data_IF_661426006313
#
_entry.id   IF_661426006313
#
_cell.length_a   1.000
_cell.length_b   1.000
_cell.length_c   1.000
_cell.angle_alpha   90.00
_cell.angle_beta   90.00
_cell.angle_gamma   90.00
#
_symmetry.space_group_name_H-M   'P 1'
#
loop_
_entity.id
_entity.type
_entity.pdbx_description
1 polymer ?
#
# COMPACT_ATOMS: atom_id res chain seq x y z
N UNK A 1 -4.05 26.84 -10.19
CA UNK A 1 -3.29 26.79 -11.13
C UNK A 1 -3.16 26.18 -12.12
N UNK A 2 -2.52 25.81 -12.93
CA UNK A 2 -2.65 24.95 -13.95
C UNK A 2 -1.46 23.77 -14.02
N UNK A 3 -1.48 22.39 -13.81
CA UNK A 3 -0.82 21.53 -13.76
C UNK A 3 0.57 21.73 -15.75
N UNK A 4 1.70 22.22 -15.29
CA UNK A 4 2.63 22.34 -16.41
C UNK A 4 3.77 21.40 -16.43
N UNK A 5 4.08 20.91 -17.34
CA UNK A 5 5.11 20.19 -17.94
C UNK A 5 6.78 20.61 -18.34
N UNK A 6 7.42 20.43 -17.59
CA UNK A 6 9.16 20.78 -18.12
C UNK A 6 10.09 19.64 -18.49
N UNK A 7 10.05 19.46 -19.71
CA UNK A 7 10.86 18.57 -20.23
C UNK A 7 12.47 18.26 -20.19
N UNK A 8 13.45 18.04 -19.61
CA UNK A 8 15.31 18.29 -20.12
C UNK A 8 15.05 17.17 -20.51
N UNK A 9 16.42 17.52 -21.65
CA UNK A 9 16.28 16.62 -22.79
C UNK A 9 18.15 15.86 -22.69
N UNK A 10 18.91 15.11 -22.51
CA UNK A 10 20.33 14.99 -22.09
C UNK A 10 20.86 13.41 -23.03
N UNK A 11 21.88 13.48 -23.33
CA UNK A 11 22.65 12.40 -24.33
C UNK A 11 23.52 11.55 -23.33
N UNK A 12 23.97 10.79 -23.47
CA UNK A 12 25.13 9.54 -23.10
C UNK A 12 25.61 8.86 -23.88
N UNK A 13 26.59 7.73 -23.80
CA UNK A 13 27.09 7.06 -24.97
C UNK A 13 27.37 5.69 -23.71
N UNK A 14 26.72 4.58 -24.48
CA UNK A 14 27.01 3.21 -23.60
C UNK A 14 26.63 2.31 -24.04
N UNK A 15 27.50 0.83 -23.39
CA UNK A 15 27.64 -0.15 -23.86
C UNK A 15 26.77 -1.29 -23.19
N UNK A 16 26.24 -2.09 -24.36
CA UNK A 16 25.92 -3.32 -23.59
C UNK A 16 25.91 -4.50 -24.43
N UNK A 17 25.45 -5.94 -23.70
CA UNK A 17 25.38 -6.95 -25.05
C UNK A 17 23.92 -7.72 -24.51
N UNK A 18 23.27 -7.63 -25.65
CA UNK A 18 21.71 -8.24 -25.85
C UNK A 18 21.93 -9.96 -25.26
N UNK A 19 21.76 -10.37 -23.87
CA UNK A 19 21.68 -11.78 -24.01
C UNK A 19 20.64 -12.12 -23.29
N UNK A 20 19.91 -13.20 -22.62
CA UNK A 20 18.90 -13.97 -22.09
C UNK A 20 19.82 -14.75 -21.65
N UNK A 21 19.24 -14.84 -20.22
CA UNK A 21 19.77 -15.68 -19.44
C UNK A 21 19.56 -16.80 -19.32
N UNK A 22 18.62 -17.48 -19.83
CA UNK A 22 18.00 -18.92 -19.85
C UNK A 22 18.40 -19.39 -21.43
N UNK A 23 19.03 -19.03 -22.26
CA UNK A 23 19.25 -19.64 -23.44
C UNK A 23 20.91 -20.16 -23.34
N UNK A 24 20.88 -21.39 -24.14
CA UNK A 24 22.78 -20.91 -24.66
C UNK A 24 22.95 -20.03 -25.30
N UNK A 25 24.54 -20.06 -25.02
CA UNK A 25 25.64 -18.92 -25.81
C UNK A 25 25.15 -18.66 -27.24
N UNK A 26 25.09 -20.12 -27.74
CA UNK A 26 24.74 -20.33 -29.53
C UNK A 26 23.19 -20.36 -29.88
N UNK A 27 22.40 -20.69 -29.15
CA UNK A 27 21.33 -19.61 -29.00
C UNK A 27 20.66 -18.18 -28.85
N UNK A 28 21.26 -17.23 -27.77
CA UNK A 28 21.77 -16.22 -27.93
C UNK A 28 22.30 -15.45 -29.07
N UNK A 29 23.76 -16.13 -29.79
CA UNK A 29 24.38 -15.88 -30.68
C UNK A 29 23.36 -16.19 -32.13
N UNK A 30 22.80 -17.37 -32.30
CA UNK A 30 21.87 -16.82 -33.24
C UNK A 30 20.39 -16.41 -33.29
N UNK A 31 19.78 -15.62 -32.29
CA UNK A 31 18.94 -14.98 -31.89
C UNK A 31 19.20 -13.59 -31.60
N UNK A 32 20.62 -13.27 -31.45
CA UNK A 32 20.75 -11.89 -31.22
C UNK A 32 21.66 -10.92 -31.86
N UNK A 33 22.41 -12.41 -32.69
CA UNK A 33 23.59 -11.94 -33.77
C UNK A 33 24.59 -11.32 -33.53
N UNK A 34 24.77 -9.83 -34.15
CA UNK A 34 26.18 -9.16 -33.59
C UNK A 34 25.69 -8.31 -32.51
N UNK A 35 24.52 -8.09 -31.94
CA UNK A 35 23.81 -7.53 -30.57
C UNK A 35 24.54 -8.61 -29.39
N UNK A 36 24.75 -9.40 -30.12
CA UNK A 36 25.40 -10.75 -28.30
C UNK A 36 26.87 -10.94 -28.28
N UNK A 37 27.58 -9.94 -29.17
CA UNK A 37 28.89 -9.82 -28.74
C UNK A 37 29.36 -9.35 -27.35
N UNK A 38 30.41 -10.59 -27.06
CA UNK A 38 31.12 -10.80 -25.41
C UNK A 38 31.52 -9.79 -25.02
N UNK A 39 31.68 -8.76 -25.75
CA UNK A 39 32.52 -7.23 -25.72
C UNK A 39 31.58 -6.09 -25.54
N UNK A 40 30.21 -6.66 -25.96
CA UNK A 40 28.93 -5.50 -26.04
C UNK A 40 29.16 -4.94 -27.24
N UNK A 41 28.05 -3.78 -26.96
CA UNK A 41 28.34 -2.71 -28.51
C UNK A 41 27.30 -1.69 -27.57
N UNK A 42 27.98 -0.54 -28.39
CA UNK A 42 28.07 0.50 -27.80
C UNK A 42 26.19 1.31 -28.37
N UNK A 43 26.12 2.32 -27.84
CA UNK A 43 25.00 2.98 -28.51
C UNK A 43 25.03 4.44 -27.65
N UNK A 44 23.97 5.55 -28.50
CA UNK A 44 24.03 6.78 -28.06
C UNK A 44 22.56 6.81 -27.62
N UNK A 45 22.56 7.03 -25.89
CA UNK A 45 20.89 7.16 -25.53
C UNK A 45 20.50 8.46 -25.90
N UNK A 46 19.44 8.92 -25.85
CA UNK A 46 18.44 9.99 -25.83
C UNK A 46 17.90 9.77 -24.25
N UNK A 47 18.20 10.85 -22.86
CA UNK A 47 17.83 10.98 -21.97
C UNK A 47 16.59 11.93 -21.88
N UNK A 48 15.29 11.59 -21.87
CA UNK A 48 14.01 12.83 -21.51
C UNK A 48 13.43 12.98 -20.14
N UNK A 49 13.63 13.73 -19.35
CA UNK A 49 13.04 13.93 -17.84
C UNK A 49 12.27 15.09 -17.93
N UNK A 50 11.18 14.29 -17.74
CA UNK A 50 10.24 15.35 -17.66
C UNK A 50 9.04 15.36 -16.48
N UNK A 51 9.10 16.85 -15.87
CA UNK A 51 8.67 16.94 -14.48
C UNK A 51 7.09 17.71 -14.62
N UNK A 52 6.46 17.41 -13.87
CA UNK A 52 5.18 17.69 -13.43
C UNK A 52 4.68 18.06 -12.35
N UNK A 53 4.39 19.92 -12.38
CA UNK A 53 4.09 20.61 -11.17
C UNK A 53 3.20 21.56 -11.17
N UNK A 54 3.18 22.15 -9.96
CA UNK A 54 2.43 23.24 -9.81
C UNK A 54 3.09 24.44 -10.34
N UNK A 55 2.79 25.64 -11.13
CA UNK A 55 4.30 27.11 -10.76
C UNK A 55 4.29 27.78 -9.91
N UNK A 56 5.46 27.41 -9.04
CA UNK A 56 5.61 28.32 -7.79
C UNK A 56 5.24 29.69 -8.11
N UNK A 57 4.22 30.78 -6.93
CA UNK A 57 3.45 31.83 -7.47
C UNK A 57 5.22 33.11 -7.25
N UNK A 58 6.20 32.83 -6.54
CA UNK A 58 7.31 33.76 -5.96
C UNK A 58 8.47 33.34 -7.54
N UNK A 59 8.61 32.31 -7.93
CA UNK A 59 9.89 32.35 -8.26
C UNK A 59 8.81 31.94 -10.29
N UNK A 60 7.85 31.14 -10.43
CA UNK A 60 7.27 31.37 -11.78
C UNK A 60 7.52 30.10 -12.45
N UNK A 61 8.35 29.15 -11.99
CA UNK A 61 9.23 28.08 -12.07
C UNK A 61 8.19 26.83 -11.62
N UNK A 62 8.08 25.91 -12.23
CA UNK A 62 7.80 24.57 -11.50
C UNK A 62 8.68 23.68 -10.97
N UNK A 63 9.78 23.65 -11.61
CA UNK A 63 11.73 23.13 -10.95
C UNK A 63 12.32 24.34 -11.38
N UNK A 64 13.27 23.93 -10.53
CA UNK A 64 14.83 24.90 -11.15
C UNK A 64 16.01 23.86 -12.14
N UNK A 65 15.65 24.81 -13.15
CA UNK A 65 16.38 23.76 -14.41
C UNK A 65 17.94 23.94 -14.32
N UNK A 66 18.82 24.16 -13.38
CA UNK A 66 20.12 24.17 -12.89
C UNK A 66 19.95 22.94 -11.89
N UNK A 67 18.97 22.82 -11.29
CA UNK A 67 18.84 21.92 -9.85
C UNK A 67 18.81 20.81 -11.08
N UNK A 68 17.70 20.61 -11.52
CA UNK A 68 17.52 19.57 -12.77
C UNK A 68 18.55 18.61 -13.44
N UNK A 69 19.43 20.18 -13.89
CA UNK A 69 20.84 19.52 -14.65
C UNK A 69 21.31 19.14 -13.72
N UNK A 70 22.01 19.05 -12.56
CA UNK A 70 23.02 18.82 -11.71
C UNK A 70 23.08 17.46 -10.96
N UNK A 71 21.26 16.98 -10.71
CA UNK A 71 20.42 16.03 -10.44
C UNK A 71 20.87 14.47 -11.33
N UNK A 72 20.45 15.53 -12.96
CA UNK A 72 20.58 14.58 -14.22
C UNK A 72 22.24 14.34 -14.31
N UNK A 73 23.16 14.84 -13.95
CA UNK A 73 24.47 14.94 -13.68
C UNK A 73 24.82 13.69 -13.40
N UNK A 74 24.36 13.34 -11.92
CA UNK A 74 24.91 12.16 -11.22
C UNK A 74 24.38 10.88 -11.76
N UNK A 75 23.16 10.86 -12.83
CA UNK A 75 23.04 9.64 -13.18
C UNK A 75 24.08 9.32 -14.45
N UNK A 76 23.87 10.00 -15.46
CA UNK A 76 24.97 10.35 -16.74
C UNK A 76 26.55 10.32 -16.10
N UNK A 77 26.88 10.62 -15.03
CA UNK A 77 28.40 10.55 -14.56
C UNK A 77 28.24 8.74 -14.47
N UNK A 78 27.24 7.93 -13.88
CA UNK A 78 27.37 6.95 -13.58
C UNK A 78 27.37 5.76 -14.74
N UNK A 79 26.07 6.71 -15.86
CA UNK A 79 26.09 5.44 -17.11
C UNK A 79 27.11 5.77 -18.06
N UNK A 80 27.25 6.77 -18.22
CA UNK A 80 27.93 7.82 -19.59
C UNK A 80 29.63 6.86 -19.82
N UNK A 81 29.81 6.40 -20.77
CA UNK A 81 31.05 6.01 -21.23
C UNK A 81 31.48 4.34 -20.84
N UNK A 82 30.13 4.18 -20.06
CA UNK A 82 30.33 2.52 -19.10
C UNK A 82 30.01 1.41 -20.51
N UNK A 83 30.08 0.36 -19.74
CA UNK A 83 29.57 -1.02 -20.13
C UNK A 83 28.38 -0.82 -19.06
N UNK A 84 27.47 -1.06 -19.67
CA UNK A 84 25.76 -1.23 -18.63
C UNK A 84 25.50 -2.55 -17.63
N UNK A 85 26.05 -3.56 -18.65
CA UNK A 85 25.83 -4.95 -17.74
C UNK A 85 26.97 -5.46 -16.69
N UNK A 86 28.27 -4.66 -16.50
CA UNK A 86 29.66 -5.10 -16.10
C UNK A 86 29.93 -3.82 -14.93
N UNK A 87 29.83 -2.76 -15.43
CA UNK A 87 30.02 -1.74 -14.65
C UNK A 87 29.26 -1.29 -13.88
N UNK A 88 27.81 -1.00 -13.86
CA UNK A 88 26.44 -0.88 -13.32
C UNK A 88 26.08 -1.57 -12.31
N UNK A 89 26.10 -1.75 -10.84
CA UNK A 89 26.36 -3.00 -10.02
C UNK A 89 24.52 -3.17 -10.06
N UNK A 90 23.77 -2.66 -10.24
CA UNK A 90 21.98 -2.69 -10.35
C UNK A 90 22.63 -3.64 -11.46
N UNK A 91 23.05 -3.46 -12.89
CA UNK A 91 22.64 -4.54 -14.52
C UNK A 91 23.28 -5.88 -13.96
N UNK A 92 24.55 -5.83 -13.29
CA UNK A 92 25.49 -7.40 -12.69
C UNK A 92 24.60 -8.31 -12.73
N UNK A 93 23.40 -7.62 -12.14
CA UNK A 93 22.50 -8.99 -11.25
C UNK A 93 21.27 -9.15 -12.05
N UNK A 94 20.90 -8.52 -12.91
CA UNK A 94 19.52 -8.31 -13.71
C UNK A 94 19.64 -8.38 -14.99
N UNK A 95 19.49 -9.13 -16.03
CA UNK A 95 19.77 -9.25 -17.46
C UNK A 95 19.16 -8.51 -18.72
N UNK A 96 19.56 -7.37 -19.02
CA UNK A 96 19.31 -6.33 -20.06
C UNK A 96 18.45 -6.95 -20.69
N UNK A 97 17.00 -6.54 -20.60
CA UNK A 97 16.03 -6.50 -21.96
C UNK A 97 16.44 -5.00 -22.04
N UNK A 98 15.86 -4.27 -23.11
CA UNK A 98 15.56 -2.53 -23.50
C UNK A 98 14.92 -2.24 -22.82
N UNK A 99 13.83 -2.89 -22.58
CA UNK A 99 12.93 -1.88 -21.51
C UNK A 99 13.37 -1.62 -19.90
N UNK A 100 14.76 -1.96 -19.43
CA UNK A 100 15.63 -1.80 -18.42
C UNK A 100 16.35 -0.60 -17.90
N UNK A 101 16.95 -0.01 -19.23
CA UNK A 101 17.08 1.10 -19.78
C UNK A 101 16.60 2.21 -18.81
N UNK A 102 15.28 2.27 -19.39
CA UNK A 102 14.45 3.39 -18.61
C UNK A 102 13.82 3.07 -17.04
N UNK A 103 14.09 1.88 -16.49
CA UNK A 103 13.62 1.78 -14.97
C UNK A 103 15.16 2.71 -14.28
N UNK A 104 16.50 2.28 -14.82
CA UNK A 104 17.97 3.00 -14.23
C UNK A 104 17.91 4.68 -14.34
N UNK A 105 17.08 4.65 -15.09
CA UNK A 105 16.99 6.31 -16.02
C UNK A 105 15.79 7.16 -14.93
N UNK A 106 14.79 6.27 -14.53
CA UNK A 106 14.18 6.11 -13.64
C UNK A 106 14.81 6.34 -12.05
N UNK A 107 15.40 5.13 -11.64
CA UNK A 107 15.58 5.22 -10.57
C UNK A 107 16.98 6.64 -10.15
N UNK A 108 17.64 6.80 -10.60
CA UNK A 108 18.06 7.84 -10.52
C UNK A 108 17.66 9.46 -10.87
N UNK A 109 16.40 9.48 -11.38
CA UNK A 109 15.70 10.80 -10.95
C UNK A 109 14.91 10.52 -9.52
N UNK A 110 14.57 9.54 -9.60
CA UNK A 110 13.51 9.07 -7.80
C UNK A 110 14.48 9.93 -6.77
N UNK A 111 15.83 9.91 -6.84
CA UNK A 111 17.01 10.44 -5.86
C UNK A 111 16.21 12.10 -6.03
N UNK A 112 16.10 12.24 -7.30
CA UNK A 112 15.47 13.64 -7.48
C UNK A 112 14.01 14.24 -7.39
N UNK A 113 13.38 13.83 -6.37
CA UNK A 113 12.13 14.09 -6.23
C UNK A 113 11.02 14.63 -7.34
N UNK A 114 10.71 13.37 -7.62
CA UNK A 114 9.30 12.80 -8.00
C UNK A 114 9.14 12.16 -7.03
N UNK A 115 8.35 12.84 -5.81
CA UNK A 115 7.85 12.18 -4.60
C UNK A 115 7.09 11.29 -5.41
N UNK A 116 7.40 10.35 -4.26
CA UNK A 116 6.30 8.93 -4.57
C UNK A 116 4.66 9.27 -4.10
N UNK A 117 3.85 9.15 -4.89
CA UNK A 117 2.54 8.91 -4.17
C UNK A 117 1.95 8.48 -3.10
N UNK A 118 2.90 9.37 -2.07
CA UNK A 118 3.44 8.36 -0.68
C UNK A 118 2.05 9.24 0.34
N UNK A 119 1.23 8.02 0.97
CA UNK A 119 0.50 8.37 2.08
C UNK A 119 1.20 7.76 3.71
N UNK A 120 1.32 9.03 4.70
CA UNK A 120 1.81 8.27 5.58
C UNK A 120 0.61 7.54 6.67
N UNK A 121 1.13 6.29 6.99
CA UNK A 121 0.07 5.26 7.42
C UNK A 121 0.36 5.55 9.11
N UNK A 122 -0.57 5.75 9.52
CA UNK A 122 -0.55 6.19 11.08
C UNK A 122 -1.06 4.78 11.91
N UNK A 123 -0.26 4.63 12.82
CA UNK A 123 -0.50 3.47 13.83
C UNK A 123 -1.00 3.95 15.05
N UNK A 124 -1.92 3.44 15.65
CA UNK A 124 -2.56 3.63 16.75
C UNK A 124 -2.20 2.92 17.42
N UNK A 125 -2.04 3.75 19.09
CA UNK A 125 -2.05 2.86 20.64
C UNK A 125 -2.86 1.88 20.77
N UNK A 126 -2.73 0.70 21.39
CA UNK A 126 -3.29 -0.32 21.80
C UNK A 126 -4.23 0.13 22.60
N UNK A 127 -5.51 -0.59 21.57
CA UNK A 127 -6.95 -0.26 22.31
C UNK A 127 -7.25 -1.70 23.29
N UNK A 128 -6.55 -2.77 22.62
CA UNK A 128 -6.47 -3.24 24.36
C UNK A 128 -5.63 -2.88 25.59
N UNK A 129 -4.39 -2.14 25.21
CA UNK A 129 -3.74 -2.17 26.54
C UNK A 129 -4.23 -0.65 26.97
N UNK A 130 -4.80 0.32 26.29
CA UNK A 130 -5.35 1.32 26.33
C UNK A 130 -6.51 0.73 28.04
N UNK A 131 -7.20 -0.58 27.13
CA UNK A 131 -8.58 -1.08 27.83
C UNK A 131 -8.06 -1.98 28.99
N UNK A 132 -6.89 -2.30 29.43
CA UNK A 132 -6.35 -3.48 30.25
C UNK A 132 -5.80 -2.19 31.28
N UNK A 133 -5.21 -1.03 31.56
CA UNK A 133 -4.79 0.04 31.84
C UNK A 133 -5.79 1.00 32.60
N UNK A 134 -7.08 1.54 31.92
CA UNK A 134 -8.45 1.98 32.23
C UNK A 134 -9.34 0.70 33.20
N UNK A 135 -8.69 -0.08 33.38
CA UNK A 135 -9.42 -0.99 33.79
C UNK A 135 -11.26 -1.68 33.22
N UNK A 136 -10.93 -1.44 32.39
CA UNK A 136 -12.45 -1.72 31.13
C UNK A 136 -12.13 -2.97 30.60
N UNK A 137 -11.63 -4.04 31.36
CA UNK A 137 -11.35 -5.61 30.67
C UNK A 137 -12.06 -6.20 30.61
N UNK A 138 -13.34 -6.07 31.74
CA UNK A 138 -14.23 -7.10 31.39
C UNK A 138 -15.24 -6.19 30.67
N UNK A 139 -15.72 -5.39 30.19
CA UNK A 139 -16.13 -4.89 29.02
C UNK A 139 -15.76 -5.51 27.36
N UNK A 140 -14.13 -5.12 27.34
CA UNK A 140 -13.84 -6.08 26.28
C UNK A 140 -13.60 -7.71 26.00
N UNK A 141 -13.95 -8.13 27.21
CA UNK A 141 -14.09 -9.73 27.54
C UNK A 141 -15.24 -10.55 27.07
N UNK A 142 -16.00 -9.31 27.35
CA UNK A 142 -17.73 -9.33 27.40
C UNK A 142 -18.27 -9.49 25.25
N UNK A 143 -17.94 -8.05 25.18
CA UNK A 143 -18.10 -8.27 23.76
C UNK A 143 -17.20 -8.95 22.80
N UNK A 144 -16.13 -9.82 23.25
CA UNK A 144 -14.83 -10.75 22.05
C UNK A 144 -15.38 -12.07 22.34
N UNK A 145 -16.76 -12.32 23.50
CA UNK A 145 -17.35 -13.71 23.44
C UNK A 145 -15.75 -14.60 24.32
N UNK A 146 -15.20 -13.88 25.28
CA UNK A 146 -14.33 -14.99 25.94
C UNK A 146 -14.47 -15.61 27.15
N UNK A 147 -15.99 -15.50 27.90
CA UNK A 147 -16.35 -16.34 28.42
C UNK A 147 -16.79 -17.84 28.27
N UNK A 148 -17.23 -17.59 27.00
CA UNK A 148 -17.63 -19.56 26.59
C UNK A 148 -16.12 -19.91 26.17
N UNK A 149 -15.06 -19.11 25.44
CA UNK A 149 -13.94 -19.80 25.01
C UNK A 149 -13.23 -19.69 25.83
N UNK A 150 -12.84 -18.93 27.06
CA UNK A 150 -12.32 -19.59 28.22
C UNK A 150 -12.46 -20.72 29.27
N UNK A 151 -13.97 -21.60 29.10
CA UNK A 151 -14.67 -22.19 29.70
C UNK A 151 -13.79 -24.03 29.10
N UNK A 152 -13.53 -23.55 27.91
CA UNK A 152 -13.32 -24.74 27.04
C UNK A 152 -11.32 -24.42 26.81
N UNK A 153 -10.71 -23.73 27.80
CA UNK A 153 -9.48 -23.75 27.39
C UNK A 153 -8.49 -22.88 26.30
N UNK A 154 -9.64 -22.74 25.62
CA UNK A 154 -8.71 -21.56 24.35
C UNK A 154 -9.21 -20.33 24.44
N UNK A 155 -8.27 -19.32 23.76
CA UNK A 155 -8.30 -17.67 23.62
C UNK A 155 -7.85 -17.32 22.17
N UNK A 156 -9.56 -16.65 21.98
CA UNK A 156 -9.35 -15.87 20.81
C UNK A 156 -8.74 -14.70 20.65
N UNK A 157 -7.96 -14.16 19.75
CA UNK A 157 -6.75 -12.98 20.06
C UNK A 157 -7.53 -12.61 18.58
N UNK A 158 -7.75 -11.47 18.83
CA UNK A 158 -8.65 -10.71 17.50
C UNK A 158 -7.37 -9.45 17.23
N UNK A 159 -6.36 -10.07 16.63
CA UNK A 159 -5.25 -8.67 16.11
C UNK A 159 -6.03 -7.56 15.91
N UNK A 160 -6.75 -7.15 15.27
CA UNK A 160 -7.14 -6.15 14.75
C UNK A 160 -7.78 -5.02 16.03
N UNK A 161 -7.59 -5.53 17.35
CA UNK A 161 -8.19 -4.98 18.38
C UNK A 161 -6.57 -4.24 18.97
N UNK A 162 -5.45 -4.76 18.89
CA UNK A 162 -4.53 -4.58 19.50
C UNK A 162 -3.81 -3.38 19.02
N UNK A 163 -3.51 -3.34 17.36
CA UNK A 163 -2.97 -2.04 16.71
C UNK A 163 -3.78 -1.78 15.81
N UNK A 164 -4.14 -0.45 15.14
CA UNK A 164 -4.27 0.32 14.03
C UNK A 164 -3.79 0.69 13.00
N UNK A 165 -3.60 0.70 11.96
CA UNK A 165 -2.73 0.97 10.56
C UNK A 165 -4.04 2.00 10.02
N UNK A 166 -4.06 3.57 9.96
CA UNK A 166 -5.09 4.41 9.39
C UNK A 166 -4.23 5.45 7.96
N UNK A 167 -5.04 5.06 7.05
CA UNK A 167 -4.65 6.53 6.19
C UNK A 167 -5.39 7.51 6.55
N UNK A 168 -5.29 8.96 6.24
CA UNK A 168 -5.93 10.38 5.95
C UNK A 168 -6.72 10.36 4.85
N UNK A 169 -7.82 10.32 4.60
CA UNK A 169 -8.86 10.67 3.24
C UNK A 169 -9.49 11.69 3.76
N UNK A 170 -9.91 12.42 2.02
CA UNK A 170 -11.17 13.25 2.48
C UNK A 170 -12.49 13.30 1.58
N UNK A 171 -13.29 13.40 1.81
CA UNK A 171 -14.80 12.98 0.96
C UNK A 171 -15.74 14.24 0.68
N UNK A 172 -15.74 14.90 -0.57
CA UNK A 172 -17.15 16.03 -0.65
C UNK A 172 -16.17 16.97 -0.97
N UNK A 173 -17.06 18.06 -1.32
CA UNK A 173 -16.47 19.60 -1.45
C UNK A 173 -17.59 20.81 -0.85
N UNK A 174 -17.43 21.38 0.28
CA UNK A 174 -15.76 21.36 0.84
C UNK A 174 -15.42 19.88 1.33
N UNK A 175 -13.94 19.16 1.32
CA UNK A 175 -13.56 18.31 1.87
C UNK A 175 -14.15 17.85 3.60
N UNK A 176 -14.29 17.06 3.67
CA UNK A 176 -15.06 16.20 5.46
C UNK A 176 -13.51 15.17 4.99
N UNK A 177 -13.27 14.64 6.29
CA UNK A 177 -12.03 14.46 6.84
C UNK A 177 -12.22 12.84 7.81
N UNK A 178 -11.59 11.96 6.52
CA UNK A 178 -11.71 10.60 7.35
C UNK A 178 -10.92 9.71 7.65
N UNK A 179 -10.52 9.50 8.86
CA UNK A 179 -9.27 7.92 8.75
C UNK A 179 -9.77 7.02 8.47
N UNK A 180 -9.40 5.93 7.08
CA UNK A 180 -9.83 4.85 6.90
C UNK A 180 -8.95 3.82 7.01
N UNK A 181 -8.79 2.28 7.75
CA UNK A 181 -7.71 1.00 6.90
C UNK A 181 -7.81 1.05 5.57
N UNK A 182 -6.58 1.26 5.28
CA UNK A 182 -6.11 1.06 3.44
C UNK A 182 -6.32 -0.90 3.95
N UNK A 183 -7.11 -1.37 3.12
CA UNK A 183 -7.66 -2.80 2.97
C UNK A 183 -7.12 -3.80 2.24
N UNK A 184 -6.07 -4.52 2.44
CA UNK A 184 -5.68 -5.89 0.90
C UNK A 184 -6.53 -6.57 0.67
N UNK A 185 -7.51 -7.13 1.85
CA UNK A 185 -8.48 -7.93 1.90
C UNK A 185 -9.89 -7.41 1.64
N UNK A 186 -10.12 -6.25 1.18
CA UNK A 186 -11.50 -6.40 0.67
C UNK A 186 -11.04 -4.82 -0.44
N UNK A 187 -12.25 -4.59 -1.10
CA UNK A 187 -11.77 -3.73 -2.52
C UNK A 187 -12.84 -2.61 -2.53
N UNK A 188 -13.46 -2.08 -1.31
CA UNK A 188 -14.87 -0.85 -1.38
C UNK A 188 -14.23 -0.63 -0.20
N UNK A 189 -14.67 1.13 -0.41
CA UNK A 189 -14.64 2.12 0.82
C UNK A 189 -15.86 2.26 0.66
N UNK A 190 -15.83 2.42 2.45
CA UNK A 190 -16.93 3.03 2.96
C UNK A 190 -16.41 3.94 4.30
N UNK A 191 -17.34 4.92 4.28
CA UNK A 191 -17.39 5.56 5.93
C UNK A 191 -18.71 5.55 6.83
N UNK A 192 -18.56 5.60 7.36
CA UNK A 192 -19.21 6.25 8.37
C UNK A 192 -20.60 7.30 8.16
N UNK A 193 -22.11 7.14 8.10
CA UNK A 193 -22.96 7.89 7.56
C UNK A 193 -23.23 9.05 8.96
N UNK A 194 -23.87 10.16 8.76
CA UNK A 194 -24.54 10.80 9.80
C UNK A 194 -25.91 10.63 9.95
N UNK A 195 -26.47 9.50 9.11
CA UNK A 195 -27.65 8.77 9.06
C UNK A 195 -27.90 7.86 10.21
N UNK A 196 -26.14 7.35 10.03
CA UNK A 196 -26.05 6.53 11.41
C UNK A 196 -26.05 6.82 12.91
N UNK A 197 -27.39 6.59 13.79
CA UNK A 197 -27.39 7.29 14.91
C UNK A 197 -27.19 6.06 16.08
N UNK A 198 -26.64 4.69 15.29
CA UNK A 198 -25.89 3.98 16.71
C UNK A 198 -24.86 4.46 17.38
N UNK A 199 -24.95 3.54 18.51
CA UNK A 199 -23.45 3.66 19.79
C UNK A 199 -22.46 3.38 18.75
N UNK A 200 -22.18 2.45 17.79
CA UNK A 200 -21.21 2.15 16.96
C UNK A 200 -20.78 3.18 16.19
N UNK A 201 -21.57 3.76 15.57
CA UNK A 201 -21.33 4.82 14.73
C UNK A 201 -20.63 6.00 15.12
N UNK A 202 -21.63 6.40 16.62
CA UNK A 202 -20.55 7.58 17.37
C UNK A 202 -19.52 7.35 17.99
N UNK A 203 -19.24 6.01 18.44
CA UNK A 203 -18.03 5.32 18.86
C UNK A 203 -18.33 5.27 20.71
N UNK A 204 -19.34 4.42 20.96
CA UNK A 204 -19.49 4.93 22.63
C UNK A 204 -19.04 5.60 23.38
N UNK A 205 -18.99 6.93 23.34
CA UNK A 205 -19.15 8.11 23.87
C UNK A 205 -17.90 8.17 25.02
N UNK A 206 -16.56 7.22 24.75
CA UNK A 206 -15.63 7.40 25.89
C UNK A 206 -13.91 7.28 25.38
N UNK A 207 -13.88 6.73 24.44
CA UNK A 207 -12.15 6.81 23.30
C UNK A 207 -12.21 7.70 22.15
N UNK A 208 -12.63 7.49 21.42
CA UNK A 208 -12.54 7.93 20.03
C UNK A 208 -14.18 8.01 19.44
N UNK A 209 -14.32 9.45 18.84
CA UNK A 209 -15.59 9.97 18.18
C UNK A 209 -15.07 9.46 16.50
N UNK A 210 -16.33 9.01 16.14
CA UNK A 210 -15.89 8.96 14.81
C UNK A 210 -16.92 10.22 13.63
N UNK A 211 -15.38 9.76 12.97
CA UNK A 211 -16.14 11.07 11.88
C UNK A 211 -17.75 10.62 11.02
N UNK A 212 -18.52 11.76 10.51
CA UNK A 212 -19.29 10.89 9.51
C UNK A 212 -19.42 12.08 8.51
N UNK A 213 -19.92 10.52 7.21
CA UNK A 213 -20.00 11.39 5.86
C UNK A 213 -21.58 12.22 6.14
N UNK A 214 -21.83 13.66 5.96
CA UNK A 214 -22.94 14.38 5.74
C UNK A 214 -22.67 14.56 4.54
N UNK A 215 -24.09 13.94 3.76
CA UNK A 215 -24.03 14.44 2.24
C UNK A 215 -24.77 15.89 1.87
N UNK A 216 -25.11 16.35 2.85
CA UNK A 216 -26.14 17.52 2.38
C UNK A 216 -25.12 18.73 2.57
N UNK A 217 -23.62 18.81 3.55
CA UNK A 217 -22.90 19.48 3.14
C UNK A 217 -21.82 19.71 1.81
N UNK A 218 -21.45 18.45 1.30
CA UNK A 218 -21.23 18.33 -0.12
C UNK A 218 -21.94 18.54 -1.58
N UNK A 219 -21.18 19.71 -1.62
CA UNK A 219 -21.75 20.05 -2.87
C UNK A 219 -21.79 19.49 -4.59
N UNK A 220 -20.27 18.63 -4.28
CA UNK A 220 -20.37 17.52 -5.28
C UNK A 220 -20.52 15.96 -5.38
N UNK A 221 -21.33 15.88 -4.07
CA UNK A 221 -22.00 14.74 -3.66
C UNK A 221 -23.32 14.22 -4.78
N UNK A 222 -23.47 13.12 -5.26
CA UNK A 222 -24.40 12.49 -5.75
C UNK A 222 -24.83 11.32 -5.09
N UNK A 223 -25.96 11.04 -4.77
CA UNK A 223 -27.02 9.96 -4.64
C UNK A 223 -26.99 8.75 -5.04
N UNK A 224 -26.50 7.50 -5.27
CA UNK A 224 -26.34 6.35 -6.27
C UNK A 224 -27.94 5.14 -5.17
N UNK A 225 -28.30 5.27 -6.57
CA UNK A 225 -29.87 4.33 -5.94
C UNK A 225 -29.47 2.36 -5.78
N UNK A 226 -28.68 2.37 -4.66
CA UNK A 226 -28.28 1.23 -4.53
C UNK A 226 -28.03 0.80 -2.74
N UNK A 227 -28.32 -0.36 -2.23
CA UNK A 227 -27.82 -0.41 -0.66
C UNK A 227 -26.52 -1.10 -1.29
N UNK A 228 -25.45 -1.37 -0.31
CA UNK A 228 -24.36 -2.77 0.01
C UNK A 228 -24.17 -2.97 1.32
N UNK A 229 -23.78 -4.17 1.30
CA UNK A 229 -23.60 -5.12 2.42
C UNK A 229 -22.53 -5.76 2.67
N UNK A 230 -21.69 -5.43 3.40
CA UNK A 230 -20.19 -6.15 3.87
C UNK A 230 -20.10 -6.96 4.64
N UNK A 231 -19.96 -8.52 4.83
CA UNK A 231 -19.62 -9.11 6.08
C UNK A 231 -17.67 -9.35 5.81
N UNK A 232 -17.36 -8.71 7.04
CA UNK A 232 -15.79 -8.88 7.35
C UNK A 232 -15.98 -9.36 8.74
N UNK A 233 -14.90 -10.50 8.54
CA UNK A 233 -14.69 -11.54 9.82
C UNK A 233 -14.82 -11.10 10.77
N UNK A 234 -14.38 -9.41 11.13
CA UNK A 234 -14.73 -8.63 12.72
C UNK A 234 -16.49 -8.08 12.75
N UNK A 235 -17.11 -8.43 11.49
CA UNK A 235 -19.04 -8.60 11.42
C UNK A 235 -18.87 -7.49 10.90
N UNK A 236 -20.12 -7.08 10.31
CA UNK A 236 -20.62 -6.67 9.10
C UNK A 236 -20.85 -4.83 9.34
N UNK A 237 -21.01 -4.44 7.97
CA UNK A 237 -21.40 -2.83 7.73
C UNK A 237 -22.42 -3.52 6.56
N UNK A 238 -23.57 -1.63 7.06
CA UNK A 238 -24.48 -1.49 5.62
C UNK A 238 -24.44 -0.60 5.26
N UNK A 239 -25.29 -0.24 4.57
CA UNK A 239 -25.58 1.44 3.71
C UNK A 239 -25.94 1.46 2.75
N UNK A 240 -26.39 2.99 2.01
CA UNK A 240 -26.56 3.16 1.05
C UNK A 240 -24.92 3.15 -0.09
N UNK A 241 -25.05 3.23 -0.75
CA UNK A 241 -24.39 3.92 -2.30
C UNK A 241 -24.26 5.46 -2.58
N UNK A 242 -23.45 5.87 -2.68
CA UNK A 242 -23.19 7.30 -2.86
C UNK A 242 -21.92 7.37 -3.96
N UNK A 243 -21.75 8.71 -4.77
CA UNK A 243 -20.54 8.99 -5.26
C UNK A 243 -20.37 10.52 -4.67
N UNK A 244 -18.92 10.77 -4.83
CA UNK A 244 -18.65 12.37 -4.49
C UNK A 244 -16.87 12.09 -4.88
N UNK A 245 -16.52 13.24 -4.75
CA UNK A 245 -15.36 13.69 -4.48
C UNK A 245 -14.22 13.07 -3.77
N UNK A 246 -13.29 12.40 -3.53
CA UNK A 246 -12.42 11.30 -2.93
C UNK A 246 -10.87 12.12 -3.35
N UNK A 247 -10.13 12.25 -2.24
CA UNK A 247 -8.84 12.85 -2.23
C UNK A 247 -8.08 12.36 -0.86
N UNK A 248 -6.77 11.30 -1.45
CA UNK A 248 -5.75 10.74 -0.59
C UNK A 248 -4.20 11.06 -1.41
N UNK A 249 -3.93 10.91 -0.72
CA UNK A 249 -1.77 11.05 -0.84
C UNK A 249 -2.36 12.63 -1.77
N UNK A 250 -1.85 12.61 -2.89
CA UNK A 250 -1.76 13.64 -4.12
C UNK A 250 -2.92 13.32 -5.18
N UNK A 251 -3.96 12.39 -5.21
CA UNK A 251 -5.05 11.96 -5.49
C UNK A 251 -6.08 12.73 -5.60
N UNK A 252 -6.57 12.71 -6.59
CA UNK A 252 -8.22 13.55 -6.29
C UNK A 252 -8.96 12.72 -7.42
N UNK A 253 -9.78 12.13 -7.21
CA UNK A 253 -11.36 11.08 -8.08
C UNK A 253 -11.95 11.87 -7.55
N UNK A 254 -12.74 12.45 -8.84
CA UNK A 254 -14.06 13.63 -8.35
C UNK A 254 -15.59 12.84 -8.59
N UNK A 255 -15.41 11.37 -9.31
CA UNK A 255 -16.58 10.39 -8.93
C UNK A 255 -16.35 9.26 -8.30
N UNK A 256 -15.78 9.04 -6.82
CA UNK A 256 -15.45 7.46 -6.45
C UNK A 256 -17.01 7.28 -5.92
N UNK A 257 -16.95 6.51 -6.67
CA UNK A 257 -18.27 5.55 -5.57
C UNK A 257 -17.79 4.88 -4.24
N UNK A 258 -18.67 5.33 -3.52
CA UNK A 258 -18.41 4.82 -1.96
C UNK A 258 -19.72 4.54 -1.14
N UNK A 259 -19.10 3.40 -0.01
CA UNK A 259 -20.57 3.29 1.10
C UNK A 259 -21.03 4.23 1.92
N UNK A 260 -21.79 4.86 2.34
CA UNK A 260 -22.30 5.89 3.38
C UNK A 260 -22.91 4.40 4.22
N UNK A 261 -22.24 3.81 5.60
CA UNK A 261 -22.62 2.84 5.79
C UNK A 261 -23.53 3.81 7.19
N UNK A 262 -24.97 3.26 7.30
CA UNK A 262 -25.65 3.94 8.08
C UNK A 262 -26.27 2.35 9.57
N UNK A 263 -25.41 1.37 9.12
CA UNK A 263 -25.02 0.43 10.20
C UNK A 263 -24.01 -0.28 10.39
N UNK A 264 -22.95 -0.04 11.32
CA UNK A 264 -21.79 -0.94 11.22
C UNK A 264 -22.18 -2.00 12.40
N UNK A 265 -21.07 -3.51 12.80
CA UNK A 265 -21.30 -4.08 13.96
C UNK A 265 -20.91 -3.52 14.81
N UNK A 266 -21.30 -3.95 16.44
CA UNK A 266 -20.33 -3.36 17.64
C UNK A 266 -19.30 -3.25 17.59
N UNK A 267 -18.72 -4.19 17.15
CA UNK A 267 -16.89 -4.33 17.24
C UNK A 267 -16.23 -3.30 16.54
N UNK A 268 -16.40 -2.48 14.99
CA UNK A 268 -16.04 -1.27 14.31
C UNK A 268 -16.02 -0.21 15.74
N UNK A 269 -17.33 0.18 16.07
CA UNK A 269 -17.34 1.14 16.61
C UNK A 269 -16.13 1.18 18.62
N UNK A 270 -15.46 0.30 18.68
CA UNK A 270 -14.67 0.47 19.49
C UNK A 270 -13.44 0.94 18.46
N UNK A 271 -12.81 0.94 17.18
CA UNK A 271 -12.15 1.57 16.77
C UNK A 271 -11.99 2.24 16.58
N UNK A 272 -10.36 2.76 16.29
CA UNK A 272 -9.90 4.45 16.46
C UNK A 272 -9.90 4.51 14.43
N UNK A 273 -11.44 4.40 13.74
CA UNK A 273 -11.21 4.30 12.52
C UNK A 273 -12.82 4.49 12.21
N UNK A 274 -12.86 5.38 10.87
CA UNK A 274 -13.97 6.12 10.32
C UNK A 274 -14.62 5.42 9.35
N UNK A 275 -13.97 4.38 8.79
CA UNK A 275 -13.91 3.21 7.78
C UNK A 275 -12.97 2.61 7.49
N UNK A 276 -13.31 1.82 5.81
CA UNK A 276 -11.97 1.11 5.24
C UNK A 276 -11.97 1.36 3.65
N UNK A 277 -10.93 1.02 2.85
CA UNK A 277 -10.88 1.70 1.92
C UNK A 277 -10.27 0.79 1.24
N UNK A 278 -10.64 -0.21 0.22
CA UNK A 278 -10.33 -1.30 0.07
C UNK A 278 -9.00 -1.26 -1.37
N UNK A 279 -8.14 -2.01 -1.12
CA UNK A 279 -7.21 -1.80 -2.03
C UNK A 279 -6.84 -3.18 -2.77
N UNK A 280 -7.98 -3.99 -2.53
CA UNK A 280 -7.71 -5.29 -3.61
C UNK A 280 -8.47 -5.65 -5.00
N UNK A 281 -8.40 -6.61 -5.37
CA UNK A 281 -9.04 -6.37 -6.71
C UNK A 281 -10.02 -6.26 -6.93
N UNK A 282 -11.18 -5.78 -8.24
CA UNK A 282 -12.54 -5.40 -8.59
C UNK A 282 -13.48 -6.57 -8.49
N UNK A 283 -13.07 -7.41 -8.53
CA UNK A 283 -13.45 -8.93 -8.02
C UNK A 283 -14.63 -8.81 -6.87
N UNK A 284 -13.45 -8.49 -5.72
CA UNK A 284 -14.31 -8.61 -4.30
C UNK A 284 -14.79 -7.43 -4.11
N UNK A 285 -15.41 -6.68 -4.88
CA UNK A 285 -16.36 -5.32 -4.83
C UNK A 285 -17.86 -5.95 -4.41
N UNK A 286 -18.55 -5.58 -3.68
CA UNK A 286 -19.73 -5.95 -3.31
C UNK A 286 -20.47 -4.30 -4.08
N UNK A 287 -20.21 -3.18 -4.52
CA UNK A 287 -20.81 -2.42 -5.28
C UNK A 287 -21.18 -2.58 -6.29
N UNK A 288 -20.38 -3.45 -7.29
CA UNK A 288 -20.05 -3.56 -8.76
C UNK A 288 -19.81 -2.41 -9.58
N UNK A 289 -19.35 -1.42 -8.98
CA UNK A 289 -18.64 -0.20 -9.87
C UNK A 289 -17.19 0.12 -9.17
N UNK A 290 -16.58 0.87 -10.13
CA UNK A 290 -15.32 1.20 -9.80
C UNK A 290 -14.26 1.21 -8.29
N UNK A 291 -13.68 0.55 -8.02
CA UNK A 291 -13.00 0.73 -6.69
C UNK A 291 -12.45 1.76 -6.71
N UNK A 292 -11.57 2.54 -5.55
CA UNK A 292 -10.52 3.29 -5.46
C UNK A 292 -9.63 3.07 -6.43
N UNK A 293 -8.56 1.70 -6.19
CA UNK A 293 -7.32 1.14 -6.96
C UNK A 293 -7.46 1.75 -8.43
N UNK A 294 -8.95 1.23 -9.15
CA UNK A 294 -9.48 0.98 -10.49
C UNK A 294 -9.45 2.55 -10.92
N UNK A 295 -9.50 3.50 -10.09
CA UNK A 295 -9.68 4.80 -10.78
C UNK A 295 -8.06 5.55 -10.53
N UNK A 296 -7.55 4.71 -9.85
CA UNK A 296 -5.78 5.54 -10.43
C UNK A 296 -5.09 4.32 -10.52
N UNK A 297 -4.86 3.48 -11.00
CA UNK A 297 -4.17 2.56 -11.43
C UNK A 297 -3.24 2.92 -12.54
N UNK A 298 -4.18 3.66 -13.81
CA UNK A 298 -3.72 4.35 -14.98
C UNK A 298 -2.79 5.29 -14.71
N UNK A 299 -2.83 5.89 -13.86
CA UNK A 299 -2.09 6.95 -13.24
C UNK A 299 -0.78 6.87 -12.87
N UNK A 300 -0.40 5.53 -11.96
CA UNK A 300 0.38 5.27 -11.42
C UNK A 300 2.03 5.13 -12.96
N UNK A 301 3.27 5.71 -12.15
CA UNK A 301 3.87 5.12 -12.91
C UNK A 301 4.14 3.69 -13.42
N UNK A 302 4.20 3.01 -11.99
CA UNK A 302 4.43 1.72 -12.15
C UNK A 302 2.78 0.94 -11.46
N UNK A 303 2.08 0.19 -12.07
CA UNK A 303 1.22 -0.62 -11.56
C UNK A 303 1.17 -1.53 -10.71
N UNK A 304 1.63 -1.22 -9.13
CA UNK A 304 2.20 -1.09 -7.91
C UNK A 304 1.68 -0.51 -6.86
N UNK A 305 1.60 -1.25 -5.80
CA UNK A 305 1.61 -0.12 -4.13
C UNK A 305 2.95 -0.82 -3.20
N UNK A 306 3.79 -0.19 -3.07
CA UNK A 306 4.02 -0.76 -1.72
C UNK A 306 3.75 -0.32 -0.62
N UNK A 307 3.56 -1.46 0.81
CA UNK A 307 3.52 -1.11 1.90
C UNK A 307 4.70 -1.52 2.89
N UNK A 308 4.96 -0.28 3.43
CA UNK A 308 6.31 -0.45 4.66
C UNK A 308 5.38 -0.20 6.05
N UNK A 309 5.58 -0.95 6.88
CA UNK A 309 5.59 -1.20 8.30
C UNK A 309 6.54 -0.83 9.10
N UNK A 310 6.29 0.33 10.29
CA UNK A 310 7.73 1.05 11.06
C UNK A 310 7.68 -0.15 12.15
N UNK A 311 9.02 -0.89 12.41
CA UNK A 311 9.33 -1.24 14.07
C UNK A 311 9.52 -0.71 15.01
N UNK A 312 8.18 -0.02 15.23
CA UNK A 312 8.24 0.72 16.84
C UNK A 312 8.51 -0.54 17.68
N UNK A 313 9.37 -0.20 18.62
CA UNK A 313 9.58 -1.24 20.06
C UNK A 313 8.73 -0.77 20.60
N UNK A 314 8.44 0.40 20.96
CA UNK A 314 7.74 0.80 22.27
C UNK A 314 5.79 0.88 22.03
N UNK A 315 5.44 0.66 22.96
CA UNK A 315 3.98 0.69 22.92
C UNK A 315 3.16 1.96 23.22
N UNK A 316 3.20 2.96 22.75
CA UNK A 316 2.97 4.26 22.77
C UNK A 316 1.06 4.27 22.89
N UNK A 317 0.42 4.84 23.88
CA UNK A 317 -1.14 5.53 23.94
C UNK A 317 -1.29 6.33 22.76
N UNK A 318 -0.61 7.02 22.21
CA UNK A 318 -0.36 7.88 21.45
C UNK A 318 -0.35 7.30 20.14
N UNK A 319 -1.17 8.32 18.94
CA UNK A 319 -0.95 8.13 17.46
C UNK A 319 0.67 8.34 16.99
N UNK A 320 1.26 7.46 16.42
CA UNK A 320 2.98 7.47 16.04
C UNK A 320 2.74 6.73 14.58
N UNK A 321 3.79 7.43 13.76
CA UNK A 321 3.90 6.98 12.75
C UNK A 321 4.11 5.51 12.35
N UNK A 322 3.07 5.21 11.80
CA UNK A 322 3.23 3.64 11.54
C UNK A 322 4.01 3.01 10.16
N UNK A 323 4.91 4.00 10.00
CA UNK A 323 4.85 3.21 7.82
C UNK A 323 4.47 4.31 6.37
N UNK A 324 4.33 3.72 5.79
CA UNK A 324 4.02 3.88 4.62
C UNK A 324 3.67 3.39 3.91
N UNK A 325 2.35 3.87 2.55
CA UNK A 325 2.10 3.30 1.50
C UNK A 325 2.16 4.17 0.37
N UNK A 326 3.13 3.95 -0.60
CA UNK A 326 3.72 4.19 -1.59
C UNK A 326 2.93 3.85 -3.12
N UNK A 327 2.28 5.11 -3.70
CA UNK A 327 1.14 4.14 -4.95
C UNK A 327 2.30 4.18 -5.78
N UNK A 328 2.21 3.23 -6.77
CA UNK A 328 3.21 3.47 -8.28
C UNK A 328 4.56 3.82 -8.22
N UNK A 329 5.21 3.34 -7.03
CA UNK A 329 6.95 3.18 -7.37
C UNK A 329 7.56 2.06 -6.11
N UNK A 330 8.23 2.24 -5.76
CA UNK A 330 9.17 1.44 -4.87
C UNK A 330 9.40 2.21 -3.73
N UNK A 331 9.55 1.36 -2.53
CA UNK A 331 9.75 2.66 -1.16
C UNK A 331 11.46 2.13 -1.23
N UNK A 332 12.27 2.89 -1.50
CA UNK A 332 13.69 2.78 -1.95
C UNK A 332 14.43 3.41 -0.51
N UNK A 333 13.43 3.79 0.24
CA UNK A 333 14.25 5.01 1.77
C UNK A 333 13.85 3.71 2.38
N UNK A 334 12.52 2.92 2.71
CA UNK A 334 12.36 1.82 3.86
C UNK A 334 12.43 0.68 3.39
N UNK A 335 12.80 0.77 2.48
CA UNK A 335 13.06 -1.27 1.64
C UNK A 335 14.34 -1.28 0.80
N UNK A 336 14.65 -2.39 0.86
CA UNK A 336 15.85 -3.08 -0.17
C UNK A 336 14.75 -3.19 -1.28
N UNK A 337 16.14 -2.67 -2.68
CA UNK A 337 16.12 -2.43 -3.38
C UNK A 337 15.33 -4.20 -4.04
N UNK A 338 15.98 -5.52 -3.57
CA UNK A 338 16.09 -6.66 -3.81
C UNK A 338 14.68 -7.30 -3.25
N UNK A 339 13.88 -7.71 -4.23
CA UNK A 339 12.76 -8.15 -4.44
C UNK A 339 12.20 -9.56 -4.27
N UNK A 340 11.81 -10.70 -3.88
CA UNK A 340 11.49 -11.72 -3.91
C UNK A 340 9.88 -11.35 -4.49
N UNK A 341 9.44 -12.37 -5.70
CA UNK A 341 8.32 -12.29 -6.42
C UNK A 341 7.69 -13.26 -5.65
N UNK A 342 6.28 -13.77 -5.95
CA UNK A 342 5.56 -14.53 -6.10
C UNK A 342 4.47 -14.18 -6.41
N UNK A 343 3.36 -15.44 -7.83
CA UNK A 343 2.64 -15.71 -8.32
C UNK A 343 1.35 -15.35 -7.56
N UNK A 344 0.25 -14.04 -8.07
CA UNK A 344 -1.15 -15.08 -6.82
C UNK A 344 -1.69 -15.77 -7.85
N UNK A 345 -2.53 -16.70 -6.78
CA UNK A 345 -3.21 -17.51 -7.82
C UNK A 345 -4.71 -17.05 -8.44
N UNK A 346 -5.25 -16.05 -7.31
CA UNK A 346 -6.80 -15.43 -8.42
C UNK A 346 -6.30 -13.90 -8.33
N UNK A 347 -7.03 -13.28 -9.50
CA UNK A 347 -7.51 -12.22 -9.15
C UNK A 347 -9.00 -11.79 -8.33
N UNK A 348 -8.56 -11.99 -7.44
CA UNK A 348 -9.79 -11.99 -6.32
C UNK A 348 -9.10 -11.51 -4.84
N UNK A 349 -8.20 -12.14 -4.50
CA UNK A 349 -7.88 -11.70 -3.29
C UNK A 349 -5.76 -11.81 -3.36
N UNK A 350 -4.90 -10.99 -2.28
CA UNK A 350 -3.83 -10.73 -2.59
C UNK A 350 -3.34 -11.74 -2.23
N UNK A 351 -3.67 -13.23 -2.67
CA UNK A 351 -3.34 -14.99 -2.25
C UNK A 351 -2.11 -15.82 -3.19
N UNK A 352 -1.56 -16.49 -2.77
CA UNK A 352 -0.46 -16.81 -3.04
C UNK A 352 -0.07 -18.25 -2.66
N UNK A 353 0.46 -19.30 -3.14
CA UNK A 353 0.77 -20.87 -2.80
C UNK A 353 2.13 -20.42 -1.62
N UNK A 354 2.15 -20.98 -0.26
CA UNK A 354 3.51 -21.23 0.51
C UNK A 354 3.93 -23.02 0.65
N UNK A 355 4.81 -23.03 0.14
CA UNK A 355 5.57 -24.76 0.06
C UNK A 355 5.45 -25.45 1.38
N UNK A 356 5.43 -24.70 2.58
CA UNK A 356 5.55 -24.97 3.63
C UNK A 356 6.14 -24.45 4.81
N UNK A 357 5.91 -24.52 6.21
CA UNK A 357 5.65 -24.25 7.51
C UNK A 357 6.96 -24.04 8.15
N UNK A 358 8.37 -23.60 8.38
CA UNK A 358 9.58 -24.57 9.19
C UNK A 358 8.89 -23.58 10.51
N UNK A 359 8.74 -25.13 11.13
CA UNK A 359 8.27 -24.30 13.04
C UNK A 359 10.08 -24.32 13.57
N UNK A 360 10.64 -23.47 14.01
CA UNK A 360 11.47 -23.43 15.28
C UNK A 360 11.44 -23.40 16.59
N UNK A 361 11.60 -23.99 17.37
CA UNK A 361 11.60 -24.34 19.24
C UNK A 361 12.78 -23.65 19.29
N UNK A 362 12.63 -22.63 20.09
CA UNK A 362 13.65 -21.95 21.15
C UNK A 362 13.15 -21.66 23.09
N UNK A 363 14.30 -21.80 23.44
CA UNK A 363 13.84 -21.25 24.93
C UNK A 363 14.06 -20.26 25.27
N UNK A 364 13.18 -19.26 25.23
CA UNK A 364 12.70 -18.07 25.70
C UNK A 364 13.82 -17.78 27.28
N UNK A 365 14.16 -16.44 27.09
CA UNK A 365 14.61 -16.42 28.31
C UNK A 365 13.83 -15.18 29.22
N UNK A 366 12.46 -14.77 29.19
CA UNK A 366 11.83 -13.94 29.41
C UNK A 366 10.77 -14.76 30.03
N UNK A 367 10.06 -14.80 31.30
CA UNK A 367 9.27 -15.27 31.91
C UNK A 367 7.87 -15.70 31.48
N UNK A 368 7.27 -14.11 30.06
CA UNK A 368 6.03 -14.30 29.83
C UNK A 368 6.14 -13.72 28.19
N UNK A 369 5.94 -14.19 27.04
CA UNK A 369 5.84 -13.50 25.99
C UNK A 369 4.45 -14.06 25.26
N UNK A 370 3.71 -13.63 24.28
CA UNK A 370 2.65 -13.84 23.61
C UNK A 370 2.90 -13.97 22.13
N UNK A 371 2.65 -15.20 21.81
CA UNK A 371 2.92 -15.38 20.08
C UNK A 371 2.27 -14.84 19.42
N UNK A 372 2.41 -13.78 18.46
CA UNK A 372 1.53 -13.07 17.72
C UNK A 372 1.14 -13.82 15.87
N UNK A 373 0.31 -15.04 15.89
CA UNK A 373 0.02 -15.69 15.42
C UNK A 373 -1.38 -16.56 16.66
N UNK A 374 -2.09 -16.66 15.47
CA UNK A 374 -3.46 -17.02 16.01
C UNK A 374 -4.70 -17.89 15.05
N UNK A 375 -5.35 -18.76 15.83
CA UNK A 375 -6.26 -19.78 14.88
C UNK A 375 -7.35 -18.92 14.45
N UNK A 376 -7.70 -19.02 13.01
CA UNK A 376 -8.83 -18.08 12.47
C UNK A 376 -10.19 -19.27 12.78
N UNK A 377 -11.18 -19.00 13.45
CA UNK A 377 -12.23 -19.92 13.15
C UNK A 377 -12.77 -19.83 12.16
N UNK A 378 -12.74 -19.61 11.41
CA UNK A 378 -13.94 -19.43 10.61
C UNK A 378 -14.77 -20.80 10.12
N UNK A 379 -16.09 -20.86 10.22
CA UNK A 379 -16.95 -22.29 9.84
C UNK A 379 -16.70 -22.55 8.19
N UNK A 380 -15.97 -23.38 8.61
CA UNK A 380 -15.16 -24.11 6.83
C UNK A 380 -13.64 -24.11 6.85
N UNK A 381 -13.33 -25.73 6.30
CA UNK A 381 -12.12 -25.94 6.22
C UNK A 381 -11.16 -25.06 5.05
N UNK A 382 -10.80 -24.00 5.63
CA UNK A 382 -10.08 -23.18 4.81
C UNK A 382 -8.29 -23.61 5.55
N UNK A 383 -7.34 -24.20 4.38
CA UNK A 383 -6.12 -24.01 4.88
C UNK A 383 -5.56 -22.84 4.06
N UNK A 384 -5.72 -21.87 4.50
CA UNK A 384 -5.19 -20.38 4.48
C UNK A 384 -4.92 -20.09 5.32
N UNK A 385 -3.50 -19.46 5.23
CA UNK A 385 -2.76 -18.61 5.67
C UNK A 385 -2.95 -16.50 5.98
N UNK A 386 -3.30 -16.04 6.71
CA UNK A 386 -3.39 -14.30 6.61
C UNK A 386 -1.86 -14.47 7.13
N UNK A 387 -1.39 -13.27 5.84
CA UNK A 387 -0.04 -13.41 6.57
C UNK A 387 -0.06 -11.17 6.68
N UNK A 388 -0.54 -11.05 7.85
CA UNK A 388 -1.02 -9.61 8.52
C UNK A 388 0.49 -8.23 8.75
N UNK A 389 -0.13 -7.99 9.87
CA UNK A 389 0.79 -6.86 10.32
C UNK A 389 2.13 -7.16 11.01
N UNK A 390 2.17 -8.52 11.39
CA UNK A 390 3.49 -8.94 11.89
C UNK A 390 4.30 -9.35 10.92
N UNK A 391 4.11 -9.73 9.92
CA UNK A 391 4.67 -10.14 8.54
C UNK A 391 5.32 -9.23 7.83
N UNK A 392 4.28 -8.21 7.50
CA UNK A 392 4.46 -6.78 6.48
C UNK A 392 5.36 -6.01 7.60
N UNK A 393 5.97 -5.78 8.74
CA UNK A 393 6.65 -5.31 9.28
C UNK A 393 7.98 -5.57 9.59
N UNK A 394 7.97 -7.57 8.84
CA UNK A 394 9.43 -7.60 8.31
C UNK A 394 9.62 -7.45 7.16
N UNK A 395 9.17 -7.55 6.05
CA UNK A 395 9.10 -7.53 4.66
C UNK A 395 8.21 -6.20 4.44
N UNK A 396 8.78 -5.24 3.36
CA UNK A 396 7.85 -4.46 2.58
C UNK A 396 7.16 -5.04 1.62
N UNK A 397 5.74 -5.22 1.32
CA UNK A 397 5.22 -5.93 0.49
C UNK A 397 4.55 -4.95 -0.87
N UNK A 398 4.80 -5.69 -1.93
CA UNK A 398 5.07 -5.08 -3.42
C UNK A 398 3.48 -5.79 -4.15
N UNK A 399 2.36 -4.76 -4.02
CA UNK A 399 1.34 -5.44 -4.42
C UNK A 399 1.02 -5.18 -6.17
N UNK A 400 1.81 -5.95 -7.12
CA UNK A 400 2.03 -5.54 -8.42
C UNK A 400 0.52 -6.13 -8.66
N UNK A 401 -0.28 -5.36 -9.60
CA UNK A 401 -1.61 -5.44 -10.31
C UNK A 401 -0.91 -5.54 -12.10
N UNK A 402 0.04 -5.26 -12.34
CA UNK A 402 0.23 -5.30 -13.98
C UNK A 402 0.67 -6.78 -14.27
N UNK A 403 1.22 -7.31 -13.05
CA UNK A 403 1.86 -8.93 -13.42
C UNK A 403 1.13 -9.96 -12.63
N UNK A 404 0.42 -9.71 -11.91
CA UNK A 404 -0.61 -10.37 -10.95
C UNK A 404 0.57 -10.88 -9.98
N UNK A 405 1.32 -10.54 -9.00
CA UNK A 405 2.13 -10.62 -8.40
C UNK A 405 2.52 -10.00 -6.70
N UNK A 406 3.07 -10.78 -5.72
CA UNK A 406 3.49 -9.99 -4.81
C UNK A 406 4.66 -10.01 -4.54
N UNK A 407 5.86 -8.45 -4.05
CA UNK A 407 6.90 -8.75 -3.89
C UNK A 407 7.28 -8.61 -2.43
N UNK A 408 8.25 -9.22 -1.69
CA UNK A 408 8.98 -9.01 -0.63
C UNK A 408 10.17 -8.11 -0.58
N UNK A 409 10.25 -7.39 -0.14
CA UNK A 409 11.49 -6.93 -0.22
C UNK A 409 11.98 -6.80 1.76
N UNK A 410 13.17 -6.63 2.22
CA UNK A 410 13.72 -6.51 3.34
C UNK A 410 13.34 -5.05 3.74
N UNK A 411 12.10 -5.10 5.12
CA UNK A 411 12.22 -3.59 5.61
C UNK A 411 13.60 -3.13 6.37
N UNK A 412 14.15 -1.82 5.72
CA UNK A 412 15.21 -1.66 6.30
C UNK A 412 15.07 -0.90 7.99
N UNK A 413 14.12 -0.60 8.52
CA UNK A 413 13.72 -0.30 9.81
C UNK A 413 12.69 -0.54 10.53
#
# INVERSE_FOLDING_TARGET
>A
MGLVELTRRETFSASHRLQNGTLSDTENELLYGKCNNLNGHGHNYIWEVTLRGSIDPKSGMVYNLADLKNEMKTVLDEVDHKNLDKDIVYFKNNTMKVTIVSIVFCHVLFTAHAAPHRVTLMKTGSVRQHLLWTGKVEGYNRMTQQPLLRQIGRAEFFEYMDMIYAINITIGSPPQHFKVVPDTGSSDLWVVSTDCNSNSCIGYGSIYMKNRFDPSVSSTYSPYDQNFSINYELGYVMGALGTDQLSFADFTIKKQMFGLANRIAPTFGNLPIDGAMGLAWPALSSFHGNTSMQNIISKLDFPIITIYMSRHSEATVEEVDGGAITFGGFDLKCCKEEVNWVEVTSRTFWQFTIQGLLQYTDTLKHPICIFAAVENFGVGFSTLWTLGDVFIRSYCNIYDFGKNRIGFAEALS
#
